data_IF_590765574996
#
_entry.id   IF_590765574996
#
_cell.length_a   1.000
_cell.length_b   1.000
_cell.length_c   1.000
_cell.angle_alpha   90.00
_cell.angle_beta   90.00
_cell.angle_gamma   90.00
#
_symmetry.space_group_name_H-M   'P 1'
#
loop_
_entity.id
_entity.type
_entity.pdbx_description
1 polymer ?
#
# COMPACT_ATOMS: atom_id res chain seq x y z
N UNK A 1 -29.68 -4.79 -11.23
CA UNK A 1 -30.41 -5.30 -10.80
C UNK A 1 -30.14 -7.02 -10.65
N UNK A 2 -29.11 -7.33 -10.69
CA UNK A 2 -28.89 -9.26 -10.64
C UNK A 2 -29.61 -9.79 -10.13
N UNK A 3 -30.19 -11.13 -10.44
CA UNK A 3 -31.60 -12.19 -9.83
C UNK A 3 -30.68 -12.46 -8.90
N UNK A 4 -31.55 -13.09 -7.73
CA UNK A 4 -30.40 -14.47 -7.00
C UNK A 4 -30.23 -15.74 -7.63
N UNK A 5 -30.54 -15.97 -8.84
CA UNK A 5 -30.41 -16.45 -9.49
C UNK A 5 -28.76 -16.61 -10.17
N UNK A 6 -28.83 -15.39 -10.85
CA UNK A 6 -26.92 -14.84 -11.25
C UNK A 6 -26.03 -14.67 -10.25
N UNK A 7 -26.34 -14.85 -9.05
CA UNK A 7 -25.17 -15.00 -8.05
C UNK A 7 -25.05 -16.59 -8.08
N UNK A 8 -25.67 -17.40 -7.53
CA UNK A 8 -25.57 -18.74 -7.66
C UNK A 8 -24.84 -19.44 -9.02
N UNK A 9 -25.00 -18.87 -10.34
CA UNK A 9 -24.27 -18.91 -11.45
C UNK A 9 -22.89 -18.73 -11.43
N UNK A 10 -22.40 -17.31 -10.99
CA UNK A 10 -21.47 -17.02 -10.59
C UNK A 10 -20.73 -17.79 -10.17
N UNK A 11 -21.41 -17.98 -8.72
CA UNK A 11 -20.11 -18.63 -7.49
C UNK A 11 -19.59 -19.92 -8.21
N UNK A 12 -21.10 -20.66 -8.86
CA UNK A 12 -20.55 -22.13 -9.72
C UNK A 12 -19.54 -21.57 -10.90
N UNK A 13 -19.51 -20.22 -11.83
CA UNK A 13 -18.93 -20.19 -12.94
C UNK A 13 -17.37 -19.99 -11.76
N UNK A 14 -17.33 -19.04 -11.16
CA UNK A 14 -15.97 -19.24 -10.24
C UNK A 14 -15.51 -19.85 -9.73
N UNK A 15 -15.70 -20.94 -8.96
CA UNK A 15 -15.45 -22.14 -8.98
C UNK A 15 -14.69 -22.99 -9.91
N UNK A 16 -15.49 -23.36 -11.36
CA UNK A 16 -14.81 -23.69 -12.51
C UNK A 16 -13.60 -23.11 -12.14
N UNK A 17 -13.55 -21.99 -12.74
CA UNK A 17 -12.61 -21.08 -12.88
C UNK A 17 -11.22 -21.74 -12.15
N UNK A 18 -11.60 -21.33 -10.67
CA UNK A 18 -11.12 -21.70 -9.39
C UNK A 18 -10.19 -23.45 -9.90
N UNK A 19 -11.12 -24.43 -10.03
CA UNK A 19 -10.86 -26.08 -10.30
C UNK A 19 -10.27 -25.83 -11.62
N UNK A 20 -10.03 -25.23 -12.62
CA UNK A 20 -9.55 -25.32 -14.03
C UNK A 20 -8.06 -24.39 -13.63
N UNK A 21 -8.03 -23.57 -12.58
CA UNK A 21 -6.53 -22.83 -12.72
C UNK A 21 -6.03 -23.30 -11.72
N UNK A 22 -6.19 -24.55 -10.97
CA UNK A 22 -5.48 -25.51 -10.07
C UNK A 22 -5.25 -26.66 -10.59
N UNK A 23 -6.05 -27.24 -11.58
CA UNK A 23 -5.74 -28.29 -12.73
C UNK A 23 -4.31 -28.13 -13.82
N UNK A 24 -3.94 -26.83 -14.06
CA UNK A 24 -3.48 -26.30 -14.62
C UNK A 24 -1.66 -27.10 -13.96
N UNK A 25 -0.63 -28.02 -14.76
CA UNK A 25 0.38 -27.99 -14.47
C UNK A 25 1.33 -26.84 -14.48
N UNK A 26 2.12 -26.47 -13.06
CA UNK A 26 2.63 -25.60 -12.81
C UNK A 26 3.95 -24.89 -13.47
N UNK A 27 4.75 -26.24 -14.78
CA UNK A 27 5.89 -25.98 -15.32
C UNK A 27 4.95 -25.67 -17.17
N UNK A 28 3.71 -25.45 -17.14
CA UNK A 28 3.55 -24.82 -18.59
C UNK A 28 3.74 -23.34 -18.36
N UNK A 29 3.76 -22.71 -17.52
CA UNK A 29 4.42 -21.34 -17.33
C UNK A 29 4.75 -20.93 -16.76
N UNK A 30 5.88 -19.97 -17.21
CA UNK A 30 7.08 -19.54 -16.43
C UNK A 30 6.51 -18.23 -15.56
N UNK A 31 7.18 -18.46 -14.89
CA UNK A 31 6.65 -17.06 -13.34
C UNK A 31 6.26 -15.88 -13.96
N UNK A 32 6.65 -15.27 -15.18
CA UNK A 32 6.03 -14.01 -16.24
C UNK A 32 4.54 -14.16 -16.29
N UNK A 33 4.23 -15.62 -16.81
CA UNK A 33 2.56 -15.84 -17.65
C UNK A 33 1.58 -16.02 -16.35
N UNK A 34 2.24 -16.67 -15.17
CA UNK A 34 1.39 -17.08 -14.19
C UNK A 34 0.91 -15.50 -13.74
N UNK A 35 2.29 -14.71 -13.59
CA UNK A 35 1.52 -13.81 -12.49
C UNK A 35 0.58 -12.28 -13.63
N UNK A 36 0.95 -12.97 -14.82
CA UNK A 36 0.21 -11.96 -15.97
C UNK A 36 -1.12 -12.87 -15.63
N UNK A 37 -1.38 -14.07 -15.97
CA UNK A 37 -2.94 -14.86 -15.74
C UNK A 37 -3.32 -14.75 -14.63
N UNK A 38 -2.59 -14.32 -13.48
CA UNK A 38 -3.09 -13.92 -11.73
C UNK A 38 -3.73 -12.43 -12.00
N UNK A 39 -2.89 -11.90 -13.00
CA UNK A 39 -3.86 -10.37 -12.85
C UNK A 39 -4.99 -10.39 -13.82
N UNK A 40 -5.38 -11.06 -15.29
CA UNK A 40 -5.88 -11.38 -15.74
C UNK A 40 -7.37 -11.72 -15.19
N UNK A 41 -7.22 -12.76 -14.09
CA UNK A 41 -8.41 -13.04 -13.09
C UNK A 41 -8.56 -12.09 -12.12
N UNK A 42 -7.74 -11.46 -11.87
CA UNK A 42 -8.28 -9.96 -10.49
C UNK A 42 -9.21 -8.86 -11.40
N UNK A 43 -8.48 -9.12 -12.81
CA UNK A 43 -9.28 -7.75 -13.46
C UNK A 43 -10.80 -7.87 -13.93
N UNK A 44 -11.29 -9.25 -13.93
CA UNK A 44 -12.32 -9.85 -14.15
C UNK A 44 -12.95 -10.27 -13.40
N UNK A 45 -12.57 -10.31 -11.49
CA UNK A 45 -13.26 -10.63 -10.87
C UNK A 45 -13.04 -12.12 -9.81
N UNK A 46 -11.95 -13.18 -10.61
CA UNK A 46 -11.71 -14.03 -10.00
C UNK A 46 -10.82 -14.51 -9.21
N UNK A 47 -11.15 -13.97 -8.02
CA UNK A 47 -9.74 -13.34 -7.05
C UNK A 47 -9.46 -14.27 -6.30
N UNK A 48 -9.74 -15.46 -5.79
CA UNK A 48 -9.42 -16.93 -5.83
C UNK A 48 -8.64 -17.76 -6.61
N UNK A 49 -9.29 -17.93 -7.75
CA UNK A 49 -8.30 -18.47 -9.00
C UNK A 49 -7.52 -17.06 -9.23
N UNK A 50 -7.38 -16.34 -9.33
CA UNK A 50 -6.27 -14.95 -9.72
C UNK A 50 -4.92 -15.98 -8.49
N UNK A 51 -5.23 -16.04 -7.24
CA UNK A 51 -4.19 -16.00 -6.34
C UNK A 51 -3.79 -17.56 -6.33
N UNK A 52 -4.69 -18.71 -6.48
CA UNK A 52 -3.70 -20.05 -7.10
C UNK A 52 -3.24 -19.87 -8.32
N UNK A 53 -2.97 -19.03 -9.31
CA UNK A 53 -1.94 -18.23 -10.40
C UNK A 53 -0.93 -17.40 -9.39
N UNK A 54 -1.27 -16.54 -9.28
CA UNK A 54 -0.12 -15.78 -8.18
C UNK A 54 0.90 -16.82 -7.31
N UNK A 55 0.41 -17.84 -6.65
CA UNK A 55 1.00 -18.63 -6.05
C UNK A 55 2.47 -19.41 -6.88
N UNK A 56 1.53 -20.11 -7.66
CA UNK A 56 2.49 -20.70 -8.89
C UNK A 56 3.47 -19.68 -8.81
N UNK A 57 3.11 -18.47 -9.64
CA UNK A 57 4.43 -17.46 -9.61
C UNK A 57 5.04 -17.28 -8.90
N UNK A 58 4.69 -17.22 -7.94
CA UNK A 58 5.81 -17.07 -6.63
C UNK A 58 6.96 -18.11 -6.67
N UNK A 59 5.89 -19.53 -6.37
CA UNK A 59 6.88 -20.55 -6.49
C UNK A 59 8.18 -20.58 -7.39
N UNK A 60 7.50 -20.70 -8.09
CA UNK A 60 8.47 -20.90 -10.02
C UNK A 60 9.37 -19.34 -9.69
N UNK A 61 9.15 -18.10 -9.45
CA UNK A 61 9.96 -16.80 -9.41
C UNK A 61 11.20 -17.65 -8.42
N UNK A 62 10.68 -18.10 -7.07
CA UNK A 62 11.73 -18.41 -6.29
C UNK A 62 13.08 -19.73 -6.50
N UNK A 63 12.50 -20.51 -7.50
CA UNK A 63 12.93 -21.44 -8.30
C UNK A 63 13.59 -21.01 -9.61
N UNK A 64 13.27 -20.03 -10.50
CA UNK A 64 13.92 -19.34 -11.45
C UNK A 64 15.48 -18.67 -11.23
N UNK A 65 14.66 -17.56 -9.88
CA UNK A 65 16.26 -17.64 -8.79
C UNK A 65 17.15 -18.28 -8.52
N UNK A 66 16.89 -19.06 -7.91
CA UNK A 66 17.77 -20.35 -7.46
C UNK A 66 18.93 -20.76 -8.10
N UNK A 67 18.27 -20.48 -9.87
CA UNK A 67 19.33 -21.51 -11.06
C UNK A 67 20.56 -21.22 -11.00
N UNK A 68 21.97 -21.61 -11.27
CA UNK A 68 23.01 -21.18 -11.41
C UNK A 68 22.83 -19.93 -12.90
N UNK A 69 22.42 -20.14 -13.67
CA UNK A 69 22.46 -18.93 -14.30
C UNK A 69 21.23 -18.31 -14.85
N UNK A 70 20.27 -18.12 -13.62
CA UNK A 70 18.90 -17.10 -13.32
C UNK A 70 19.89 -15.21 -14.03
N UNK A 71 18.69 -14.67 -14.84
CA UNK A 71 19.49 -13.55 -15.03
C UNK A 71 19.25 -12.30 -13.65
N UNK A 72 19.96 -11.42 -13.79
CA UNK A 72 19.52 -10.14 -12.61
C UNK A 72 18.22 -10.51 -12.50
N UNK A 73 17.05 -9.92 -13.05
CA UNK A 73 15.35 -9.72 -12.79
C UNK A 73 15.13 -11.06 -12.31
N UNK A 74 15.50 -12.37 -12.63
CA UNK A 74 15.06 -13.16 -11.79
C UNK A 74 15.14 -13.53 -10.77
N UNK A 75 16.71 -13.12 -10.10
CA UNK A 75 16.73 -12.97 -9.02
C UNK A 75 16.37 -12.05 -7.87
N UNK A 76 16.17 -10.70 -8.83
CA UNK A 76 15.74 -9.71 -8.01
C UNK A 76 14.15 -10.29 -7.62
N UNK A 77 13.37 -11.22 -8.71
CA UNK A 77 12.18 -11.28 -8.35
C UNK A 77 11.82 -12.56 -7.12
N UNK A 78 12.33 -13.07 -7.50
CA UNK A 78 12.57 -14.40 -6.03
C UNK A 78 12.61 -13.53 -4.49
N UNK A 79 14.02 -12.49 -4.51
CA UNK A 79 13.83 -11.98 -3.33
C UNK A 79 12.52 -11.05 -3.01
N UNK A 80 11.74 -10.65 -4.22
CA UNK A 80 11.03 -10.09 -3.38
C UNK A 80 9.74 -11.15 -3.22
N UNK A 81 9.54 -12.25 -4.19
CA UNK A 81 8.94 -13.06 -3.48
C UNK A 81 9.05 -13.89 -2.43
N UNK A 82 10.47 -14.21 -1.76
CA UNK A 82 10.75 -14.66 -0.59
C UNK A 82 10.70 -13.68 0.67
N UNK A 83 10.75 -12.42 0.04
CA UNK A 83 10.61 -11.27 1.33
C UNK A 83 9.19 -11.41 1.74
N UNK A 84 8.12 -11.29 0.61
CA UNK A 84 6.79 -11.10 0.68
C UNK A 84 6.30 -12.88 1.71
N UNK A 85 7.09 -13.82 1.71
CA UNK A 85 6.93 -14.83 2.40
C UNK A 85 7.62 -14.79 3.93
N UNK A 86 8.63 -13.50 4.29
CA UNK A 86 9.12 -13.94 5.23
C UNK A 86 10.12 -15.20 5.22
N UNK A 87 10.99 -15.75 3.59
CA UNK A 87 11.34 -16.39 3.87
C UNK A 87 13.37 -15.89 4.49
N UNK A 88 13.36 -15.37 4.71
CA UNK A 88 14.65 -14.61 5.35
C UNK A 88 15.81 -15.25 5.20
N UNK A 89 16.21 -16.55 5.54
CA UNK A 89 17.03 -17.63 4.98
C UNK A 89 17.56 -17.22 3.73
N UNK A 90 16.21 -17.47 2.87
CA UNK A 90 16.39 -17.53 0.98
C UNK A 90 16.50 -16.27 0.73
N UNK A 91 16.23 -15.21 1.39
CA UNK A 91 16.52 -14.10 0.42
C UNK A 91 18.37 -13.47 1.29
N UNK A 92 18.75 -13.52 2.00
CA UNK A 92 20.08 -13.80 2.63
C UNK A 92 20.82 -14.69 1.68
N UNK A 93 20.70 -15.79 1.39
CA UNK A 93 21.18 -16.45 0.50
C UNK A 93 20.97 -16.25 -1.39
N UNK A 94 20.29 -15.80 -1.73
CA UNK A 94 19.81 -14.69 -3.14
C UNK A 94 20.52 -13.56 -2.70
N UNK A 95 21.12 -12.91 -1.83
CA UNK A 95 21.31 -11.65 -1.99
C UNK A 95 22.97 -11.32 -1.49
N UNK A 96 23.66 -12.80 -1.20
CA UNK A 96 25.14 -13.43 -1.10
C UNK A 96 25.04 -13.67 -2.65
N UNK A 97 24.70 -13.76 -3.53
CA UNK A 97 24.68 -14.11 -5.04
C UNK A 97 24.75 -12.65 -5.48
N UNK A 98 25.68 -11.54 -5.15
CA UNK A 98 25.94 -10.39 -5.03
C UNK A 98 25.72 -9.73 -6.67
N UNK A 99 26.36 -10.25 -7.38
CA UNK A 99 26.98 -10.43 -8.82
C UNK A 99 25.75 -10.32 -9.82
N UNK A 100 24.84 -10.46 -9.43
CA UNK A 100 23.49 -10.40 -10.44
C UNK A 100 22.70 -9.38 -10.14
N UNK A 101 22.76 -8.74 -8.94
CA UNK A 101 22.17 -7.75 -8.81
C UNK A 101 22.19 -5.92 -8.99
N UNK A 102 21.73 -5.36 -9.29
CA UNK A 102 22.32 -3.75 -9.88
C UNK A 102 21.88 -3.41 -8.53
N UNK A 103 22.98 -2.75 -8.23
CA UNK A 103 23.51 -1.60 -7.15
C UNK A 103 22.33 -1.22 -6.58
N UNK A 104 21.12 -0.85 -6.95
CA UNK A 104 20.15 0.11 -6.78
C UNK A 104 19.05 -0.47 -5.85
N UNK A 105 18.84 -2.12 -6.68
CA UNK A 105 18.08 -2.87 -6.61
C UNK A 105 18.81 -3.82 -5.39
N UNK A 106 20.04 -3.67 -4.95
CA UNK A 106 20.66 -4.51 -3.87
C UNK A 106 20.33 -3.68 -2.67
N UNK A 107 20.58 -2.42 -2.91
CA UNK A 107 20.68 -1.78 -1.74
C UNK A 107 19.21 -1.14 -1.50
N UNK A 108 18.22 -1.22 -2.11
CA UNK A 108 16.27 -1.29 -1.54
C UNK A 108 16.27 -2.91 -0.61
N UNK A 109 16.57 -3.85 -1.52
CA UNK A 109 16.45 -5.18 -1.04
C UNK A 109 16.60 -5.24 0.18
N UNK A 110 18.27 -5.26 0.36
CA UNK A 110 18.85 -5.08 1.95
C UNK A 110 18.32 -4.56 2.68
N UNK A 111 18.19 -2.92 2.76
CA UNK A 111 17.09 -2.00 3.28
C UNK A 111 16.02 -2.65 3.94
N UNK A 112 14.97 -3.62 2.99
CA UNK A 112 13.96 -4.32 3.15
C UNK A 112 13.94 -5.67 4.14
N UNK A 113 14.98 -6.08 4.12
CA UNK A 113 15.60 -7.81 4.93
C UNK A 113 15.88 -6.74 6.72
N UNK A 114 16.82 -5.60 5.97
CA UNK A 114 17.39 -5.07 7.30
C UNK A 114 15.42 -4.86 8.68
N UNK A 115 14.81 -4.42 7.58
CA UNK A 115 13.64 -3.74 8.46
C UNK A 115 12.79 -5.40 9.67
N UNK A 116 12.88 -6.24 8.44
CA UNK A 116 12.29 -7.41 9.37
C UNK A 116 12.97 -7.91 10.52
N UNK A 117 14.65 -7.87 9.77
CA UNK A 117 15.69 -8.78 10.79
C UNK A 117 15.40 -8.21 13.04
N UNK A 118 14.93 -6.74 12.53
CA UNK A 118 15.27 -6.07 13.78
C UNK A 118 17.00 -6.18 14.43
N UNK A 119 17.53 -6.77 13.41
CA UNK A 119 19.12 -6.92 14.13
C UNK A 119 19.21 -4.99 14.12
N UNK A 120 20.10 -4.98 15.20
CA UNK A 120 20.73 -3.66 15.61
C UNK A 120 21.81 -2.97 14.74
N UNK A 121 21.65 -3.56 13.84
CA UNK A 121 22.34 -2.45 12.42
C UNK A 121 22.50 -1.05 12.53
N UNK A 122 23.10 -0.35 12.58
CA UNK A 122 23.27 0.96 11.67
C UNK A 122 23.16 0.92 10.25
N UNK A 123 21.38 1.48 10.36
CA UNK A 123 21.36 1.13 8.59
C UNK A 123 22.28 1.98 8.10
N UNK A 124 22.75 1.23 6.89
CA UNK A 124 23.65 1.89 5.74
C UNK A 124 23.23 3.23 5.80
N UNK A 125 21.95 4.17 6.01
CA UNK A 125 21.36 5.36 5.74
C UNK A 125 21.48 6.28 7.17
N UNK A 126 22.21 5.88 8.07
CA UNK A 126 22.52 7.24 8.88
C UNK A 126 22.99 8.30 7.74
N UNK A 127 22.59 8.50 6.64
CA UNK A 127 22.97 9.94 6.32
C UNK A 127 22.97 10.46 6.84
N UNK A 128 23.76 12.22 7.48
CA UNK A 128 24.23 12.71 7.53
C UNK A 128 22.50 13.68 7.62
N UNK A 129 21.18 13.72 8.58
CA UNK A 129 20.56 15.03 8.08
C UNK A 129 21.08 16.10 8.80
N UNK A 130 21.14 16.26 7.40
CA UNK A 130 21.46 17.72 6.71
C UNK A 130 20.46 19.06 7.71
N UNK A 131 21.16 19.66 8.47
CA UNK A 131 20.60 20.42 9.41
C UNK A 131 19.76 21.58 8.28
N UNK A 132 18.62 21.85 8.87
CA UNK A 132 17.48 22.44 8.19
C UNK A 132 17.11 22.34 7.18
N UNK A 133 16.80 21.02 6.96
CA UNK A 133 16.27 20.16 5.59
C UNK A 133 14.52 20.09 5.97
N UNK A 134 14.25 19.57 4.55
CA UNK A 134 12.93 18.80 5.30
C UNK A 134 12.64 17.62 5.95
N UNK A 135 13.95 16.67 5.29
CA UNK A 135 14.83 15.52 6.16
C UNK A 135 14.70 15.80 7.97
N UNK A 136 15.02 16.59 8.28
CA UNK A 136 15.08 16.84 9.48
C UNK A 136 13.36 17.22 10.46
N UNK A 137 12.92 18.05 9.62
CA UNK A 137 11.98 18.43 9.96
C UNK A 137 10.74 17.19 9.98
N UNK A 138 11.01 15.55 9.48
CA UNK A 138 9.95 14.55 9.46
C UNK A 138 10.82 14.27 10.46
N UNK A 139 12.31 14.04 10.62
CA UNK A 139 12.28 13.17 11.80
C UNK A 139 12.18 13.87 13.20
N UNK A 140 12.17 15.19 13.22
CA UNK A 140 11.71 15.81 14.83
C UNK A 140 10.09 15.32 15.10
N UNK A 141 9.35 15.29 13.77
CA UNK A 141 7.96 15.03 14.24
C UNK A 141 7.73 13.33 14.07
N UNK A 142 8.65 12.48 14.58
CA UNK A 142 8.69 11.13 14.28
C UNK A 142 9.42 10.81 14.65
N UNK A 143 10.71 10.70 14.72
CA UNK A 143 11.90 10.22 15.72
C UNK A 143 11.57 9.71 17.25
N UNK A 144 11.03 8.67 18.06
CA UNK A 144 10.60 8.54 19.37
C UNK A 144 9.50 9.29 19.79
N UNK A 145 8.71 9.51 18.83
CA UNK A 145 7.32 10.17 19.22
C UNK A 145 6.07 8.65 18.78
N UNK A 146 5.31 8.94 19.30
CA UNK A 146 4.20 8.43 19.41
C UNK A 146 3.13 8.79 17.96
N UNK A 147 2.66 8.07 17.17
CA UNK A 147 2.75 8.45 15.65
C UNK A 147 1.05 8.06 15.73
N UNK A 148 0.35 9.22 14.83
CA UNK A 148 -0.85 8.40 14.67
C UNK A 148 -1.38 8.38 12.79
N UNK A 149 -1.36 7.53 12.43
CA UNK A 149 -1.06 7.19 10.94
C UNK A 149 -2.97 7.07 10.38
N UNK A 150 -3.47 8.03 9.37
CA UNK A 150 -4.75 8.08 9.43
C UNK A 150 -5.08 7.63 8.02
N UNK A 151 -6.13 6.88 7.35
CA UNK A 151 -5.74 6.69 6.41
C UNK A 151 -6.95 7.43 5.67
N UNK A 152 -7.79 7.26 4.25
CA UNK A 152 -8.70 8.04 3.86
C UNK A 152 -9.97 7.44 3.89
N UNK A 153 -10.13 6.28 4.05
CA UNK A 153 -11.22 5.10 4.96
C UNK A 153 -12.29 5.44 5.76
N UNK A 154 -12.89 4.97 6.51
CA UNK A 154 -13.89 5.23 7.51
C UNK A 154 -13.08 4.67 8.84
N UNK A 155 -12.84 4.79 9.92
CA UNK A 155 -12.49 4.12 11.04
C UNK A 155 -13.58 3.23 11.87
N UNK A 156 -13.33 1.84 11.84
CA UNK A 156 -14.46 1.43 12.54
C UNK A 156 -14.86 1.89 14.02
N UNK A 157 -15.11 3.10 14.32
CA UNK A 157 -15.02 3.37 15.61
C UNK A 157 -14.91 4.95 16.27
N UNK A 158 -15.46 5.41 17.65
CA UNK A 158 -14.70 6.60 17.57
C UNK A 158 -13.16 6.82 18.14
N UNK A 159 -12.56 6.96 17.21
CA UNK A 159 -10.70 7.14 17.80
C UNK A 159 -10.38 8.69 17.81
N UNK A 160 -11.36 9.78 17.52
CA UNK A 160 -10.85 10.96 17.51
C UNK A 160 -9.80 11.51 18.78
N UNK A 161 -10.29 11.15 19.74
CA UNK A 161 -9.94 11.95 21.32
C UNK A 161 -8.42 11.02 21.20
N UNK A 162 -8.45 9.78 20.83
CA UNK A 162 -7.28 8.69 20.44
C UNK A 162 -6.28 9.06 19.62
N UNK A 163 -6.85 9.79 18.18
CA UNK A 163 -5.78 10.08 16.99
C UNK A 163 -5.54 11.43 17.64
N UNK A 164 -6.06 12.41 18.13
CA UNK A 164 -5.73 13.71 18.96
C UNK A 164 -4.84 13.59 19.33
N UNK A 165 -4.47 12.71 20.60
CA UNK A 165 -3.48 12.52 21.83
C UNK A 165 -2.26 11.60 21.12
N UNK A 166 -1.76 11.08 19.60
CA UNK A 166 -1.09 11.25 19.60
C UNK A 166 0.41 12.29 19.29
N UNK A 167 1.28 12.16 19.64
CA UNK A 167 2.48 13.62 19.18
C UNK A 167 2.46 14.41 18.22
N UNK A 168 2.45 13.37 16.98
CA UNK A 168 2.37 13.52 15.22
C UNK A 168 0.96 12.55 15.11
N UNK A 169 0.45 13.90 14.38
CA UNK A 169 -0.49 13.15 13.54
C UNK A 169 -0.45 12.72 11.81
N UNK A 170 -0.60 11.88 11.24
CA UNK A 170 0.39 11.92 9.57
C UNK A 170 -1.47 11.44 9.05
N UNK A 171 -1.71 12.01 8.14
CA UNK A 171 -2.64 11.28 7.15
C UNK A 171 -2.70 10.75 5.50
N UNK A 172 -2.78 10.26 4.92
CA UNK A 172 -3.01 10.14 3.59
C UNK A 172 -4.13 10.49 2.92
N UNK A 173 -4.21 10.84 1.77
CA UNK A 173 -5.06 12.09 0.66
C UNK A 173 -5.81 12.94 2.11
N UNK A 174 -4.81 13.86 2.50
CA UNK A 174 -5.66 14.85 3.14
C UNK A 174 -6.10 15.92 2.47
N UNK A 175 -7.08 16.32 3.03
CA UNK A 175 -7.94 17.41 1.89
C UNK A 175 -8.48 18.23 2.65
N UNK A 176 -7.97 19.09 3.65
CA UNK A 176 -8.46 19.94 4.62
C UNK A 176 -9.10 19.40 5.82
N UNK A 177 -8.65 20.18 7.10
CA UNK A 177 -9.39 19.93 8.36
C UNK A 177 -10.88 19.56 8.07
N UNK A 178 -11.43 21.02 7.25
CA UNK A 178 -13.01 21.22 6.83
C UNK A 178 -13.46 19.96 6.16
N UNK A 179 -12.55 19.41 5.57
CA UNK A 179 -13.13 18.14 4.84
C UNK A 179 -12.99 16.70 5.24
N UNK A 180 -12.54 16.50 6.67
CA UNK A 180 -12.62 15.44 7.59
C UNK A 180 -13.82 15.07 8.03
N UNK A 181 -14.01 14.02 8.03
CA UNK A 181 -14.80 13.22 9.03
C UNK A 181 -15.22 13.98 10.14
N UNK A 182 -16.55 14.26 10.66
CA UNK A 182 -16.68 14.29 12.97
C UNK A 182 -15.72 14.20 13.12
N UNK A 183 -14.91 15.11 13.92
CA UNK A 183 -13.68 15.08 14.49
C UNK A 183 -13.99 13.44 15.64
N UNK A 184 -14.87 13.25 16.11
CA UNK A 184 -14.94 12.07 17.23
C UNK A 184 -14.42 10.63 16.65
N UNK A 185 -14.37 10.72 14.91
CA UNK A 185 -13.97 9.86 13.84
C UNK A 185 -12.85 9.34 14.15
N UNK A 186 -12.61 11.02 13.36
CA UNK A 186 -11.15 11.21 12.70
C UNK A 186 -9.74 11.67 13.26
N UNK A 187 -10.36 12.79 14.69
CA UNK A 187 -9.49 13.50 15.39
C UNK A 187 -9.59 14.74 14.19
N UNK A 188 -9.42 16.08 14.98
CA UNK A 188 -8.69 17.23 14.20
C UNK A 188 -7.63 17.15 13.51
N UNK A 189 -6.35 17.04 14.05
CA UNK A 189 -5.11 17.16 13.67
C UNK A 189 -4.61 16.42 12.50
N UNK A 190 -3.35 17.22 11.98
CA UNK A 190 -2.60 16.51 10.68
C UNK A 190 -1.43 17.26 11.14
N UNK A 191 -0.32 17.24 10.94
CA UNK A 191 0.74 17.04 11.41
C UNK A 191 1.70 16.92 9.58
N UNK A 192 1.63 15.66 9.39
CA UNK A 192 2.44 15.48 8.29
C UNK A 192 1.12 14.76 6.82
N UNK A 193 0.97 15.14 5.88
CA UNK A 193 0.12 14.90 5.29
C UNK A 193 1.11 14.32 3.58
N UNK A 194 0.44 12.63 3.51
CA UNK A 194 0.80 12.03 2.21
C UNK A 194 0.32 12.41 0.86
N UNK A 195 0.80 12.84 -0.14
CA UNK A 195 0.31 13.65 -1.31
C UNK A 195 0.97 13.18 -2.68
N UNK A 196 0.54 11.91 -3.20
CA UNK A 196 1.21 11.84 -4.07
C UNK A 196 1.00 12.91 -5.76
N UNK A 197 1.86 12.80 -6.72
CA UNK A 197 1.72 13.50 -7.64
C UNK A 197 1.87 14.98 -6.93
N UNK A 198 2.56 15.70 -6.57
CA UNK A 198 2.61 16.71 -6.39
C UNK A 198 2.97 17.80 -7.21
N UNK A 199 3.63 17.51 -8.31
CA UNK A 199 4.28 18.20 -9.65
C UNK A 199 2.81 18.51 -10.21
N UNK A 200 2.10 17.60 -10.60
CA UNK A 200 0.44 17.74 -11.37
C UNK A 200 0.41 18.76 -10.18
N UNK A 201 -0.39 18.51 -9.42
CA UNK A 201 -0.83 19.96 -8.66
C UNK A 201 -0.36 21.16 -8.39
N UNK A 202 1.02 21.20 -9.05
CA UNK A 202 2.00 22.28 -9.06
C UNK A 202 1.83 23.48 -10.11
N UNK A 203 1.47 22.71 -11.25
CA UNK A 203 1.21 23.17 -12.32
C UNK A 203 -0.01 23.84 -12.88
N UNK A 204 -1.01 23.08 -11.65
CA UNK A 204 -2.62 23.70 -11.42
C UNK A 204 -2.57 24.63 -10.37
N UNK A 205 -1.65 24.55 -9.33
CA UNK A 205 -1.56 26.24 -8.48
C UNK A 205 -0.67 27.24 -9.22
N UNK A 206 0.49 27.24 -10.04
CA UNK A 206 1.01 28.47 -10.78
C UNK A 206 -0.20 28.60 -12.06
N UNK A 207 -1.18 27.56 -12.05
CA UNK A 207 -2.31 28.44 -13.24
C UNK A 207 -3.58 29.24 -12.40
N UNK A 208 -3.58 29.23 -11.37
CA UNK A 208 -4.79 30.22 -10.48
C UNK A 208 -5.28 29.01 -9.56
N UNK A 209 -5.23 27.93 -9.15
CA UNK A 209 -5.79 27.07 -8.49
C UNK A 209 -5.49 27.47 -6.68
N UNK A 210 -6.36 27.50 -6.35
CA UNK A 210 -5.83 27.88 -4.91
C UNK A 210 -6.17 26.43 -3.85
N UNK A 211 -5.73 26.03 -2.78
CA UNK A 211 -5.35 25.05 -2.25
C UNK A 211 -4.92 25.30 -1.09
N UNK A 212 -5.88 26.20 -0.58
CA UNK A 212 -5.68 26.39 1.19
C UNK A 212 -5.73 25.65 2.25
N UNK A 213 -6.28 23.92 1.41
CA UNK A 213 -6.03 23.20 2.69
C UNK A 213 -4.99 22.37 3.07
N UNK A 214 -3.91 23.00 2.88
CA UNK A 214 -2.65 22.47 3.41
C UNK A 214 -2.02 23.93 4.72
N UNK A 215 -3.17 24.81 4.86
CA UNK A 215 -2.31 25.93 5.99
C UNK A 215 -2.21 25.29 7.25
N UNK A 216 -2.66 24.00 7.61
CA UNK A 216 -2.51 23.59 8.75
C UNK A 216 -1.99 22.57 8.98
N UNK A 217 -0.93 22.39 8.37
CA UNK A 217 0.09 20.82 8.12
C UNK A 217 1.62 21.73 8.55
N UNK A 218 2.76 20.69 9.09
CA UNK A 218 3.69 21.31 9.37
C UNK A 218 4.72 21.03 7.87
N UNK A 219 4.26 19.71 6.99
CA UNK A 219 4.59 19.63 6.07
C UNK A 219 4.25 18.34 5.57
N UNK A 220 4.62 17.88 4.03
CA UNK A 220 4.28 17.20 3.23
C UNK A 220 5.54 15.92 2.94
N UNK A 221 5.08 14.55 2.55
CA UNK A 221 5.71 13.24 2.25
C UNK A 221 4.88 13.42 0.54
N UNK A 222 5.84 13.62 -0.15
CA UNK A 222 5.06 12.88 -1.67
C UNK A 222 6.58 11.94 -2.66
N UNK A 223 5.64 11.46 -3.53
CA UNK A 223 6.38 10.44 -4.06
C UNK A 223 7.00 11.68 -5.34
N UNK A 224 6.85 13.20 -5.63
CA UNK A 224 7.48 13.97 -6.70
C UNK A 224 8.33 14.81 -5.98
N UNK A 225 9.87 15.07 -6.25
CA UNK A 225 10.70 15.93 -5.98
C UNK A 225 10.31 17.24 -6.05
N UNK A 226 9.64 17.58 -4.99
CA UNK A 226 9.50 19.48 -4.81
C UNK A 226 10.44 19.49 -3.74
N UNK A 227 10.81 20.65 -3.15
CA UNK A 227 11.34 20.96 -1.78
C UNK A 227 10.61 21.95 -1.06
N UNK A 228 9.09 22.39 -1.67
CA UNK A 228 7.83 23.21 -1.17
C UNK A 228 6.80 22.66 -2.25
N UNK A 229 5.77 22.97 -1.65
CA UNK A 229 4.70 22.83 -2.02
C UNK A 229 3.58 23.71 -1.17
N UNK A 230 2.61 24.76 -1.91
CA UNK A 230 1.64 25.61 -1.15
C UNK A 230 2.44 26.02 0.46
N UNK A 231 3.55 26.95 -0.04
CA UNK A 231 4.64 27.00 1.38
C UNK A 231 5.04 25.94 2.53
N UNK A 232 4.49 24.89 2.21
CA UNK A 232 4.99 23.89 3.08
C UNK A 232 6.23 22.96 2.35
N UNK A 233 7.37 22.92 3.26
CA UNK A 233 8.26 21.90 3.49
C UNK A 233 7.68 20.44 2.55
N UNK A 234 8.40 19.47 1.73
CA UNK A 234 8.09 18.41 1.16
C UNK A 234 9.23 17.67 0.99
N UNK A 235 9.38 16.32 2.01
CA UNK A 235 10.07 15.47 1.76
C UNK A 235 9.77 14.12 0.33
N UNK A 236 10.81 13.89 -0.15
CA UNK A 236 10.77 13.19 -1.12
C UNK A 236 10.77 11.67 -0.82
N UNK A 237 9.73 10.84 -1.11
CA UNK A 237 10.30 9.12 -0.77
C UNK A 237 11.32 8.82 -1.74
N UNK A 238 13.00 8.69 -1.31
CA UNK A 238 13.86 8.43 -1.74
C UNK A 238 14.14 6.89 -2.10
N UNK A 239 13.36 6.03 -1.98
CA UNK A 239 13.82 4.46 -1.67
C UNK A 239 11.84 3.99 -2.08
N UNK A 240 11.55 3.37 -3.72
CA UNK A 240 10.82 2.64 -3.92
C UNK A 240 10.76 1.39 -2.77
N UNK A 241 9.88 1.00 -2.10
CA UNK A 241 9.68 -0.39 -1.60
C UNK A 241 9.52 -1.42 -2.33
N UNK A 242 10.83 -1.99 -2.52
CA UNK A 242 10.57 -3.65 -3.47
C UNK A 242 9.55 -4.40 -2.70
N UNK A 243 8.41 -4.86 -3.96
CA UNK A 243 7.41 -5.59 -3.57
C UNK A 243 7.28 -6.43 -4.72
N UNK A 244 6.48 -7.41 -4.32
CA UNK A 244 6.45 -8.68 -5.74
C UNK A 244 5.97 -8.24 -6.93
N UNK A 245 6.59 -7.58 -7.91
CA UNK A 245 5.97 -7.11 -8.99
C UNK A 245 4.84 -6.10 -9.20
N UNK A 246 5.28 -5.40 -7.99
CA UNK A 246 3.79 -4.33 -7.98
C UNK A 246 4.66 -3.22 -7.05
N UNK A 247 4.08 -1.95 -7.43
CA UNK A 247 4.10 -0.53 -6.08
C UNK A 247 3.49 -0.95 -4.91
N UNK A 248 4.27 -0.39 -3.93
CA UNK A 248 3.24 0.22 -2.67
C UNK A 248 1.75 1.32 -3.10
N UNK A 249 1.01 0.96 -2.19
CA UNK A 249 -0.13 1.91 -2.60
C UNK A 249 0.32 3.42 -1.17
N UNK A 250 0.04 4.39 -1.68
CA UNK A 250 0.11 5.41 -1.06
C UNK A 250 0.62 4.85 0.60
N UNK A 251 -0.46 4.50 1.54
CA UNK A 251 -0.74 4.11 2.71
C UNK A 251 -0.10 3.54 3.20
N UNK A 252 0.79 2.56 2.30
CA UNK A 252 1.95 1.57 2.78
C UNK A 252 2.88 1.81 2.15
N UNK A 253 3.46 3.30 1.70
CA UNK A 253 4.50 3.85 1.74
C UNK A 253 4.49 4.87 2.40
N UNK A 254 3.81 5.19 2.89
CA UNK A 254 3.87 6.51 4.35
C UNK A 254 3.97 5.42 5.57
N UNK A 255 3.37 4.52 5.45
CA UNK A 255 3.92 3.84 6.90
C UNK A 255 5.49 3.20 6.75
N UNK A 256 5.46 2.66 5.77
CA UNK A 256 7.10 2.32 5.20
C UNK A 256 8.26 3.73 6.17
N UNK A 257 7.51 4.89 5.31
CA UNK A 257 8.47 6.08 5.68
C UNK A 257 8.78 6.23 7.15
N UNK A 258 7.67 6.02 7.82
CA UNK A 258 7.31 6.28 9.18
C UNK A 258 8.11 5.34 10.37
N UNK A 259 7.74 3.94 9.92
CA UNK A 259 8.72 3.16 10.49
C UNK A 259 9.98 3.32 10.32
N UNK A 260 10.98 3.58 8.92
CA UNK A 260 12.21 3.82 8.75
C UNK A 260 12.87 5.26 9.62
N UNK A 261 11.72 5.96 10.08
CA UNK A 261 12.28 7.29 11.30
C UNK A 261 11.90 6.93 12.47
N UNK A 262 11.90 5.50 12.70
CA UNK A 262 11.90 5.13 14.22
C UNK A 262 10.96 5.88 15.19
N UNK A 263 9.59 5.65 15.07
CA UNK A 263 8.76 6.34 16.03
C UNK A 263 8.92 5.12 17.35
N UNK A 264 8.72 5.76 18.29
CA UNK A 264 8.42 5.03 19.85
C UNK A 264 7.70 4.09 19.58
N UNK A 265 5.94 4.52 18.99
CA UNK A 265 5.33 3.29 18.44
C UNK A 265 3.96 4.29 17.43
N UNK A 266 4.04 3.42 16.52
CA UNK A 266 2.92 3.84 15.28
C UNK A 266 1.85 2.85 15.70
N UNK A 267 0.26 3.49 15.70
CA UNK A 267 -0.68 3.39 15.70
C UNK A 267 -1.51 3.68 14.25
N UNK A 268 -2.47 2.98 13.76
CA UNK A 268 -3.51 3.10 12.32
C UNK A 268 -4.63 3.36 12.68
N UNK A 269 -5.31 3.91 11.45
CA UNK A 269 -6.78 4.08 11.55
C UNK A 269 -7.92 3.94 10.05
N UNK A 270 -8.39 3.48 9.95
CA UNK A 270 -9.26 3.84 8.76
C UNK A 270 -8.42 3.17 7.48
N UNK A 271 -7.60 1.82 7.86
CA UNK A 271 -7.26 1.16 6.94
C UNK A 271 -8.24 0.06 6.61
N UNK A 272 -8.67 -0.58 5.70
CA UNK A 272 -9.04 -1.81 5.72
C UNK A 272 -8.47 -2.68 4.52
N UNK A 273 -7.13 -2.14 3.94
CA UNK A 273 -6.49 -2.57 2.91
C UNK A 273 -7.31 -2.89 1.41
N UNK A 274 -8.22 -2.59 1.26
CA UNK A 274 -9.06 -2.43 0.34
C UNK A 274 -10.20 -3.84 0.25
N UNK A 275 -10.22 -4.73 1.62
CA UNK A 275 -11.83 -5.49 1.82
C UNK A 275 -12.88 -4.93 1.97
N UNK A 276 -13.13 -3.21 1.96
CA UNK A 276 -14.39 -2.77 1.53
C UNK A 276 -14.49 -1.98 0.33
N UNK A 277 -15.79 -1.70 -0.16
CA UNK A 277 -15.89 -1.01 -1.43
C UNK A 277 -15.86 0.67 -1.45
N UNK A 278 -16.52 0.62 0.21
CA UNK A 278 -16.28 1.87 0.92
C UNK A 278 -14.96 2.71 1.02
N UNK A 279 -14.28 2.81 0.34
CA UNK A 279 -12.69 3.24 0.26
C UNK A 279 -12.41 4.35 0.82
N UNK A 280 -13.23 5.43 0.90
CA UNK A 280 -13.29 6.86 1.73
C UNK A 280 -14.58 7.15 2.74
N UNK A 281 -14.22 8.04 3.08
CA UNK A 281 -15.30 8.83 4.42
C UNK A 281 -15.95 9.60 2.94
N UNK A 282 -17.44 9.57 3.69
CA UNK A 282 -18.32 10.50 2.66
C UNK A 282 -17.75 11.57 2.17
N UNK A 283 -17.38 12.60 3.66
CA UNK A 283 -16.57 14.03 3.37
C UNK A 283 -15.38 13.82 2.54
N UNK A 284 -14.69 12.72 2.39
CA UNK A 284 -13.18 12.45 1.31
C UNK A 284 -13.69 12.25 0.30
N UNK A 285 -15.09 11.79 -0.16
CA UNK A 285 -15.30 11.16 -1.18
C UNK A 285 -15.96 12.46 -1.79
N UNK A 286 -17.05 13.45 -1.29
CA UNK A 286 -17.81 14.47 -1.19
C UNK A 286 -16.91 15.37 -2.10
N UNK A 287 -15.72 15.77 -1.36
CA UNK A 287 -14.63 16.89 -1.54
C UNK A 287 -14.12 16.35 -2.75
N UNK A 288 -13.69 15.34 -3.61
CA UNK A 288 -13.18 14.60 -4.11
C UNK A 288 -13.72 14.31 -5.48
N UNK A 289 -15.47 14.20 -5.02
CA UNK A 289 -16.00 14.09 -6.24
C UNK A 289 -16.29 15.94 -6.61
N UNK A 290 -16.05 16.79 -6.04
CA UNK A 290 -16.05 18.27 -6.76
C UNK A 290 -14.97 18.23 -7.10
N UNK A 291 -13.84 18.22 -6.55
CA UNK A 291 -12.31 18.65 -6.48
C UNK A 291 -11.39 17.47 -7.80
N UNK A 292 -12.17 15.92 -7.79
CA UNK A 292 -10.88 15.30 -8.03
C UNK A 292 -10.67 15.30 -9.50
N UNK A 293 -11.26 15.97 -10.40
CA UNK A 293 -11.30 16.29 -12.14
C UNK A 293 -9.92 17.07 -11.74
N UNK A 294 -9.66 18.48 -10.75
CA UNK A 294 -8.69 19.35 -10.88
C UNK A 294 -7.66 18.63 -10.29
N UNK A 295 -7.37 17.57 -9.36
CA UNK A 295 -6.50 17.31 -8.27
C UNK A 295 -5.82 15.98 -8.73
N UNK A 296 -6.14 16.14 -10.46
CA UNK A 296 -5.15 15.02 -11.09
C UNK A 296 -5.89 13.23 -11.46
N UNK A 297 -6.62 13.23 -10.53
CA UNK A 297 -7.18 11.58 -10.81
C UNK A 297 -8.72 11.89 -10.53
N UNK A 298 -9.65 12.07 -11.36
CA UNK A 298 -10.89 11.06 -11.00
C UNK A 298 -10.69 9.84 -11.14
N UNK A 299 -10.42 8.87 -10.31
CA UNK A 299 -10.27 7.41 -10.46
C UNK A 299 -11.62 7.08 -10.49
N UNK A 300 -12.13 6.19 -11.48
CA UNK A 300 -13.14 5.75 -12.02
C UNK A 300 -14.07 5.61 -10.23
N UNK A 301 -15.74 6.39 -9.78
CA UNK A 301 -16.51 5.56 -9.09
C UNK A 301 -16.46 6.29 -7.96
N UNK A 302 -15.43 7.59 -7.98
CA UNK A 302 -16.01 8.45 -6.82
C UNK A 302 -17.26 9.38 -6.79
N UNK A 303 -17.94 8.70 -7.16
CA UNK A 303 -19.30 9.41 -7.52
C UNK A 303 -20.17 8.62 -6.80
N UNK A 304 -19.61 6.98 -6.36
CA UNK A 304 -20.33 6.14 -5.80
C UNK A 304 -20.57 5.97 -4.66
N UNK A 305 -21.97 5.55 -3.56
CA UNK A 305 -21.23 5.24 -1.90
C UNK A 305 -20.11 4.10 -1.76
N UNK A 306 -20.52 2.89 -3.14
CA UNK A 306 -19.46 1.66 -3.06
C UNK A 306 -19.05 1.87 -4.38
N UNK A 307 -17.70 1.64 -4.41
CA UNK A 307 -17.05 1.47 -5.44
C UNK A 307 -17.53 0.45 -6.71
N UNK A 308 -18.30 0.68 -8.05
CA UNK A 308 -18.41 -0.44 -8.43
C UNK A 308 -17.71 -1.82 -8.96
N UNK A 309 -18.04 -2.86 -8.79
CA UNK A 309 -17.32 -4.17 -8.77
C UNK A 309 -16.20 -4.07 -10.12
N UNK A 310 -16.34 -3.76 -10.57
CA UNK A 310 -15.36 -3.56 -12.04
C UNK A 310 -14.55 -2.65 -12.23
N UNK A 311 -14.82 -1.89 -11.04
CA UNK A 311 -13.83 -0.48 -11.16
C UNK A 311 -12.53 -1.23 -9.73
N UNK A 312 -12.73 -2.01 -8.88
CA UNK A 312 -12.12 -2.55 -8.06
C UNK A 312 -11.43 -3.59 -8.25
N UNK A 313 -11.94 -4.37 -9.14
CA UNK A 313 -11.45 -5.34 -10.03
C UNK A 313 -10.62 -4.82 -10.92
N UNK A 314 -10.29 -3.91 -11.84
CA UNK A 314 -9.65 -3.40 -12.77
C UNK A 314 -8.18 -2.29 -12.07
N UNK A 315 -8.50 -1.33 -10.68
CA UNK A 315 -7.66 -1.53 -9.62
C UNK A 315 -6.58 -2.34 -8.88
N UNK A 316 -7.26 -3.31 -9.12
CA UNK A 316 -6.05 -4.75 -8.99
C UNK A 316 -5.59 -5.37 -10.52
N UNK A 317 -6.10 -5.00 -11.45
CA UNK A 317 -4.85 -5.12 -12.65
C UNK A 317 -3.95 -4.10 -12.99
N UNK A 318 -3.89 -2.61 -12.05
CA UNK A 318 -3.03 -1.81 -12.30
C UNK A 318 -1.96 -2.11 -10.86
N UNK A 319 -3.12 -2.04 -10.03
CA UNK A 319 -1.98 -2.44 -8.34
C UNK A 319 -2.20 -3.96 -7.80
N UNK A 320 -1.32 -4.31 -7.49
CA UNK A 320 -1.16 -6.04 -6.61
C UNK A 320 -1.58 -5.72 -5.22
N UNK A 321 -2.77 -5.28 -4.65
CA UNK A 321 -3.02 -5.13 -3.02
C UNK A 321 -2.76 -6.52 -2.42
N UNK A 322 -2.72 -8.09 -3.26
CA UNK A 322 -2.23 -8.69 -2.19
C UNK A 322 -1.14 -8.69 -1.63
N UNK A 323 -0.04 -8.01 -2.80
CA UNK A 323 1.34 -8.05 -2.00
C UNK A 323 1.37 -6.73 -1.14
N UNK A 324 0.31 -5.57 -1.42
CA UNK A 324 0.34 -4.82 -0.44
C UNK A 324 -0.10 -5.15 1.07
N UNK A 325 -1.08 -6.17 1.27
CA UNK A 325 -1.65 -6.39 2.61
C UNK A 325 -0.56 -7.53 2.97
N UNK A 326 0.36 -8.39 2.25
CA UNK A 326 0.93 -9.37 2.53
C UNK A 326 2.14 -8.22 3.15
N UNK A 327 2.65 -7.49 2.71
CA UNK A 327 3.80 -6.49 2.82
C UNK A 327 3.31 -5.99 4.55
N UNK A 328 2.15 -5.28 4.79
CA UNK A 328 1.23 -4.37 5.81
C UNK A 328 1.05 -5.86 6.89
N UNK A 329 0.90 -7.19 6.56
CA UNK A 329 0.58 -7.89 7.95
C UNK A 329 1.74 -8.48 7.97
N UNK A 330 3.21 -8.91 7.05
CA UNK A 330 4.33 -9.11 7.57
C UNK A 330 4.60 -7.84 8.30
N UNK A 331 5.03 -6.62 8.76
CA UNK A 331 4.93 -5.61 9.23
C UNK A 331 4.28 -5.67 10.83
N UNK A 332 2.80 -5.96 10.61
CA UNK A 332 2.26 -5.97 11.64
C UNK A 332 2.59 -6.71 12.66
N UNK A 333 3.00 -8.21 11.73
CA UNK A 333 3.41 -9.37 12.60
C UNK A 333 4.83 -9.57 13.44
N UNK A 334 5.70 -8.55 12.58
CA UNK A 334 6.73 -8.48 13.00
C UNK A 334 6.65 -7.39 14.05
N UNK A 335 4.94 -6.71 14.94
CA UNK A 335 5.51 -5.84 15.53
C UNK A 335 5.77 -4.19 15.41
N UNK A 336 5.62 -4.02 14.26
CA UNK A 336 6.25 -2.49 13.97
C UNK A 336 4.90 -1.80 14.17
N UNK A 337 3.92 -1.67 14.11
CA UNK A 337 2.87 -0.69 14.14
C UNK A 337 1.24 -1.87 14.90
N UNK A 338 0.83 -0.96 15.38
CA UNK A 338 -0.46 -1.20 16.16
C UNK A 338 -1.82 -0.71 15.17
N UNK A 339 -3.19 -1.20 15.10
CA UNK A 339 -4.01 -0.98 14.10
C UNK A 339 -5.08 -0.90 14.56
N UNK A 340 -6.42 -0.14 14.26
CA UNK A 340 -8.12 -0.75 15.11
C UNK A 340 -8.48 -2.18 14.93
N UNK A 341 -9.40 -2.24 15.81
CA UNK A 341 -9.64 -3.79 15.57
C UNK A 341 -10.38 -4.14 14.62
N UNK A 342 -11.10 -3.74 13.63
CA UNK A 342 -10.99 -3.75 12.41
C UNK A 342 -10.06 -3.73 11.61
N UNK A 343 -9.41 -3.19 11.25
CA UNK A 343 -8.11 -3.48 10.50
C UNK A 343 -7.38 -4.40 10.92
N UNK A 344 -6.75 -4.51 12.55
CA UNK A 344 -6.42 -5.96 13.01
C UNK A 344 -7.07 -7.38 12.49
N UNK A 345 -8.48 -7.26 12.53
CA UNK A 345 -8.94 -8.44 12.19
C UNK A 345 -9.11 -8.64 10.67
N UNK A 346 -8.65 -7.74 10.06
CA UNK A 346 -7.99 -7.57 8.22
C UNK A 346 -6.77 -8.34 7.86
N UNK A 347 -6.06 -8.07 8.75
CA UNK A 347 -4.11 -8.02 8.92
C UNK A 347 -4.34 -9.82 10.10
N UNK A 348 -5.30 -9.98 10.46
CA UNK A 348 -5.14 -11.73 11.10
C UNK A 348 -5.81 -12.20 10.05
N UNK A 349 -5.93 -12.06 8.80
CA UNK A 349 -6.76 -13.18 7.82
C UNK A 349 -5.25 -13.74 7.33
N UNK A 350 -5.48 -14.80 6.57
CA UNK A 350 -4.10 -15.71 5.70
C UNK A 350 -4.71 -14.97 4.52
N UNK A 351 -3.52 -14.65 3.50
CA UNK A 351 -3.35 -14.27 2.15
C UNK A 351 -4.57 -14.94 1.57
N UNK A 352 -4.83 -15.85 1.38
CA UNK A 352 -6.14 -16.69 0.83
C UNK A 352 -7.41 -16.04 1.28
N UNK A 353 -7.14 -16.25 2.82
CA UNK A 353 -8.93 -15.85 2.92
C UNK A 353 -9.00 -14.16 2.64
N UNK A 354 -8.16 -13.57 3.06
CA UNK A 354 -8.19 -11.62 2.18
C UNK A 354 -8.95 -12.16 0.91
N UNK A 355 -8.11 -12.57 0.06
CA UNK A 355 -8.69 -13.05 -1.73
C UNK A 355 -10.11 -13.17 -1.54
N UNK A 356 -10.51 -14.39 -0.43
CA UNK A 356 -11.65 -15.09 -0.65
C UNK A 356 -12.65 -13.86 -0.20
N UNK A 357 -12.12 -13.31 0.82
CA UNK A 357 -13.54 -11.91 1.08
C UNK A 357 -13.34 -10.87 0.23
N UNK A 358 -12.31 -10.60 -0.64
CA UNK A 358 -11.99 -9.50 -1.66
C UNK A 358 -13.43 -10.16 -2.86
N UNK A 359 -13.31 -11.52 -2.92
CA UNK A 359 -14.24 -12.16 -4.32
C UNK A 359 -15.92 -12.14 -3.52
N UNK A 360 -15.83 -12.28 -2.32
CA UNK A 360 -16.93 -12.15 -1.33
C UNK A 360 -17.56 -10.81 -1.26
N UNK A 361 -17.04 -9.78 -1.82
CA UNK A 361 -17.22 -7.73 -1.11
C UNK A 361 -17.32 -7.97 -3.10
N UNK A 362 -17.12 -8.38 -3.51
CA UNK A 362 -17.17 -8.04 -5.45
C UNK A 362 -18.18 -8.84 -5.94
N UNK A 363 -18.78 -10.08 -4.82
CA UNK A 363 -20.11 -10.87 -5.93
C UNK A 363 -21.59 -9.80 -5.89
N UNK A 364 -21.62 -8.90 -6.16
CA UNK A 364 -22.78 -8.36 -6.76
C UNK A 364 -22.33 -8.00 -8.63
N UNK A 365 -21.53 -8.53 -9.33
CA UNK A 365 -21.53 -8.70 -10.78
C UNK A 365 -22.28 -9.78 -11.01
#
# INVERSE_FOLDING_TARGET
MLTLDNQFERRALSNSVLIATKELEPSLLDATCWYQLSRGLFSIGYFRAAWCARENSLDISIDEGLERNSSPTAVVRAVEADLERLNLDSVRKLLELTDKIPRQSFDSLRAHLNLFERSSVKNPVDEPIVASSPDQLFHELVYNKNVALVGPGHPHGEYGIEIDSAETVTRVKFVGEENLPPSRFHGARCNIAYQAALNILNEYVEAGLNLDFYQNIDMLVSNSELPHFSGKPVVTIKHPISMYRTTAISGVIMLYQLINARPKAIKIYGFDFRAHRKQYSDSARDFYHVNGPILGNPYPGFDSDNLPSWIVAMDFSEHDFVSNFCFAQNLYKAGLFDIEPYGKSILELTPYQYVERLEEMLGDW
#
